data_IF_170426589772
#
_entry.id   IF_170426589772
#
_cell.length_a   1.000
_cell.length_b   1.000
_cell.length_c   1.000
_cell.angle_alpha   90.00
_cell.angle_beta   90.00
_cell.angle_gamma   90.00
#
_symmetry.space_group_name_H-M   'P 1'
#
loop_
_entity.id
_entity.type
_entity.pdbx_description
1 polymer ?
#
# COMPACT_ATOMS: atom_id res chain seq x y z
N UNK A 1 8.31 4.12 -7.64
CA UNK A 1 7.38 2.95 -7.99
C UNK A 1 6.47 2.80 -6.82
N UNK A 2 5.12 2.18 -6.69
CA UNK A 2 4.88 1.57 -5.72
C UNK A 2 5.14 1.21 -4.72
N UNK A 3 6.09 -0.09 -5.10
CA UNK A 3 6.84 -0.61 -4.08
C UNK A 3 8.05 0.47 -3.58
N UNK A 4 8.58 1.21 -3.78
CA UNK A 4 9.48 2.16 -2.93
C UNK A 4 9.04 2.94 -2.12
N UNK A 5 7.85 2.81 -1.86
CA UNK A 5 6.61 3.70 -1.22
C UNK A 5 6.35 2.43 -0.12
N UNK A 6 6.29 1.32 -0.41
CA UNK A 6 6.07 0.19 0.57
C UNK A 6 7.17 0.04 1.46
N UNK A 7 8.19 -0.06 0.78
CA UNK A 7 9.74 -0.29 1.47
C UNK A 7 10.17 0.52 2.24
N UNK A 8 9.93 1.94 2.02
CA UNK A 8 9.77 2.99 3.33
C UNK A 8 9.58 3.12 4.80
N UNK A 9 8.34 2.02 4.80
CA UNK A 9 8.14 1.01 6.02
C UNK A 9 9.06 0.18 6.19
N UNK A 10 9.65 0.87 7.78
CA UNK A 10 11.28 -0.40 8.14
C UNK A 10 10.71 -1.55 8.38
N UNK A 11 9.64 -2.04 8.16
CA UNK A 11 9.51 -3.42 8.79
C UNK A 11 9.07 -4.08 7.04
N UNK A 12 8.63 -3.78 6.10
CA UNK A 12 8.61 -4.13 4.94
C UNK A 12 9.56 -4.02 3.90
N UNK A 13 10.15 -5.28 3.69
CA UNK A 13 10.96 -5.43 2.78
C UNK A 13 10.35 -5.66 1.04
N UNK A 14 11.39 -5.94 -0.21
CA UNK A 14 11.58 -5.92 -1.39
C UNK A 14 10.25 -6.99 -1.66
N UNK A 15 10.73 -8.22 -1.12
CA UNK A 15 9.84 -9.34 -1.82
C UNK A 15 8.24 -8.81 -1.02
N UNK A 16 8.06 -8.81 -0.09
CA UNK A 16 6.69 -8.76 0.53
C UNK A 16 5.85 -7.48 -0.22
N UNK A 17 6.46 -6.20 -0.72
CA UNK A 17 5.58 -5.12 -1.42
C UNK A 17 5.57 -6.02 -2.57
N UNK A 18 6.20 -6.74 -3.09
CA UNK A 18 5.95 -7.15 -4.97
C UNK A 18 4.99 -8.20 -4.56
N UNK A 19 5.41 -8.95 -3.72
CA UNK A 19 4.02 -9.64 -3.07
C UNK A 19 2.60 -9.37 -3.19
N UNK A 20 2.94 -8.25 -2.11
CA UNK A 20 1.79 -7.35 -1.88
C UNK A 20 0.50 -7.28 -3.11
N UNK A 21 1.71 -6.42 -4.01
CA UNK A 21 1.53 -5.81 -5.05
C UNK A 21 0.66 -6.61 -5.99
N UNK A 22 1.13 -7.97 -6.64
CA UNK A 22 0.99 -9.59 -7.05
C UNK A 22 -0.37 -9.29 -6.51
N UNK A 23 -0.76 -10.04 -5.30
CA UNK A 23 -1.51 -10.83 -5.00
C UNK A 23 -3.21 -9.41 -5.28
N UNK A 24 -2.84 -8.17 -4.35
CA UNK A 24 -4.41 -7.47 -4.64
C UNK A 24 -4.44 -6.00 -5.21
N UNK A 25 -3.03 -5.97 -6.27
CA UNK A 25 -2.71 -4.74 -7.24
C UNK A 25 -2.76 -3.39 -6.25
N UNK A 26 -2.09 -2.39 -6.76
CA UNK A 26 -2.05 -0.94 -6.33
C UNK A 26 -3.50 -0.40 -5.49
N UNK A 27 -4.70 -0.46 -6.61
CA UNK A 27 -5.74 0.22 -6.27
C UNK A 27 -6.57 -0.67 -4.89
N UNK A 28 -6.25 -1.77 -4.90
CA UNK A 28 -7.25 -2.31 -3.82
C UNK A 28 -6.08 -2.00 -2.64
N UNK A 29 -4.95 -2.00 -2.63
CA UNK A 29 -4.40 -1.66 -1.40
C UNK A 29 -4.21 -0.26 -1.11
N UNK A 30 -4.94 0.40 -1.99
CA UNK A 30 -5.01 2.08 -1.69
C UNK A 30 -6.26 2.04 -1.09
N UNK A 31 -7.52 1.72 -1.63
CA UNK A 31 -8.52 1.45 -0.64
C UNK A 31 -8.69 0.88 0.60
N UNK A 32 -8.07 -0.31 0.74
CA UNK A 32 -7.55 -1.19 2.13
C UNK A 32 -6.96 -0.23 2.93
N UNK A 33 -5.76 0.68 2.37
CA UNK A 33 -5.14 1.45 3.39
C UNK A 33 -5.21 2.66 3.66
N UNK A 34 -6.05 3.40 2.77
CA UNK A 34 -6.20 4.83 2.71
C UNK A 34 -7.70 4.98 3.06
N UNK A 35 -8.73 4.82 2.31
CA UNK A 35 -10.24 4.78 2.54
C UNK A 35 -10.43 4.72 3.48
N UNK A 36 -10.25 4.17 5.03
CA UNK A 36 -10.56 3.98 6.12
C UNK A 36 -9.81 5.30 7.05
N UNK A 37 -9.13 5.68 6.35
CA UNK A 37 -8.52 7.42 6.98
C UNK A 37 -7.96 8.33 6.33
N UNK A 38 -9.50 8.76 4.95
CA UNK A 38 -9.66 9.43 4.09
C UNK A 38 -10.53 10.40 5.22
N UNK A 39 -10.04 11.72 5.62
CA UNK A 39 -10.72 12.25 6.07
C UNK A 39 -11.98 12.98 5.25
N UNK A 40 -13.32 12.92 5.77
CA UNK A 40 -14.55 13.35 5.42
C UNK A 40 -14.58 14.46 5.04
N UNK A 41 -14.74 15.19 3.68
CA UNK A 41 -14.33 16.82 3.75
C UNK A 41 -15.62 17.68 4.71
N UNK A 42 -15.11 17.84 5.27
CA UNK A 42 -15.75 18.80 6.39
C UNK A 42 -16.84 20.20 5.27
#
# INVERSE_FOLDING_TARGET
QVTDCLTSVKSVNRTDALSLLGTFGAKRLFDVLHEPFVKSPR
#
